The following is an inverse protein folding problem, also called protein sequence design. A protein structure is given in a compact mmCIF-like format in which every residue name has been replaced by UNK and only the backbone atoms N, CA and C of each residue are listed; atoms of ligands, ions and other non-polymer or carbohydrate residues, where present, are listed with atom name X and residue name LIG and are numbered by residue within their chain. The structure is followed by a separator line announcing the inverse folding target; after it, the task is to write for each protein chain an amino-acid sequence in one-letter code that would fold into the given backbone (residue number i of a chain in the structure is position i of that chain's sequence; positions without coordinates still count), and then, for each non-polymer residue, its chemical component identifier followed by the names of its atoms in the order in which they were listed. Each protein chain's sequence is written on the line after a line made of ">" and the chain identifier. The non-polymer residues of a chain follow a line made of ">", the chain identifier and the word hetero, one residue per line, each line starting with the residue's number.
data_IF_627667356466
#
_entry.id   IF_627667356466
#
_cell.length_a   1.000
_cell.length_b   1.000
_cell.length_c   1.000
_cell.angle_alpha   90.00
_cell.angle_beta   90.00
_cell.angle_gamma   90.00
#
_symmetry.space_group_name_H-M   'P 1'
#
loop_
_entity.id
_entity.type
_entity.pdbx_description
1 polymer ?
#
# COMPACT_ATOMS: atom_id res chain seq x y z
N UNK A 1 -17.86 -1.98 -13.97
CA UNK A 1 -18.45 -2.64 -12.90
C UNK A 1 -17.92 -4.35 -13.01
N UNK A 2 -17.04 -4.72 -14.00
CA UNK A 2 -16.28 -5.86 -14.10
C UNK A 2 -14.65 -5.81 -14.15
N UNK A 3 -14.48 -4.78 -13.59
CA UNK A 3 -13.23 -4.91 -13.98
C UNK A 3 -12.27 -5.27 -12.91
N UNK A 4 -12.78 -5.75 -12.20
CA UNK A 4 -11.76 -6.42 -10.77
C UNK A 4 -11.87 -7.83 -10.24
N UNK A 5 -13.17 -8.20 -11.00
CA UNK A 5 -13.67 -9.08 -10.47
C UNK A 5 -15.25 -9.23 -9.50
N UNK A 6 -15.82 -8.01 -9.59
CA UNK A 6 -16.64 -7.66 -8.59
C UNK A 6 -17.89 -7.24 -8.82
N UNK A 7 -18.18 -8.26 -9.75
CA UNK A 7 -19.34 -8.42 -10.53
C UNK A 7 -20.70 -7.89 -9.26
N UNK A 8 -21.30 -7.18 -9.26
CA UNK A 8 -22.68 -6.58 -8.22
C UNK A 8 -23.37 -8.08 -7.92
N UNK A 9 -23.94 -8.97 -7.16
CA UNK A 9 -24.52 -9.74 -6.57
C UNK A 9 -23.91 -11.46 -6.46
N UNK A 10 -22.49 -10.76 -6.98
CA UNK A 10 -21.27 -11.88 -6.67
C UNK A 10 -20.67 -11.83 -5.31
N UNK A 11 -20.88 -11.00 -3.98
CA UNK A 11 -20.26 -10.58 -3.00
C UNK A 11 -19.75 -11.52 -2.37
N UNK A 12 -20.89 -12.58 -1.88
CA UNK A 12 -20.47 -13.63 -0.78
C UNK A 12 -20.01 -14.73 -1.70
N UNK A 13 -19.84 -15.05 -2.66
CA UNK A 13 -19.61 -16.27 -3.68
C UNK A 13 -18.31 -16.88 -3.54
N UNK A 14 -18.26 -17.51 -3.01
CA UNK A 14 -17.38 -18.95 -2.48
C UNK A 14 -16.84 -19.50 -3.94
N UNK A 15 -15.71 -19.19 -4.81
CA UNK A 15 -14.99 -19.94 -5.77
C UNK A 15 -14.33 -21.00 -5.94
N UNK A 16 -14.20 -20.84 -4.26
CA UNK A 16 -13.21 -22.87 -4.16
C UNK A 16 -12.60 -23.04 -2.93
N UNK A 17 -11.91 -23.82 -2.61
CA UNK A 17 -11.39 -24.47 -1.10
C UNK A 17 -10.50 -23.22 -0.54
N UNK A 18 -10.05 -22.37 -1.56
CA UNK A 18 -9.33 -21.20 -0.40
C UNK A 18 -10.00 -20.82 -0.19
N UNK A 19 -11.21 -20.10 -0.18
CA UNK A 19 -12.06 -19.14 0.01
C UNK A 19 -12.58 -19.50 1.37
N UNK A 20 -12.70 -20.76 1.22
CA UNK A 20 -13.46 -21.47 2.68
C UNK A 20 -12.43 -21.62 3.82
N UNK A 21 -10.87 -21.84 3.43
CA UNK A 21 -10.04 -21.53 4.45
C UNK A 21 -10.30 -20.75 4.82
N UNK A 22 -10.29 -18.88 4.29
CA UNK A 22 -10.05 -18.22 4.85
C UNK A 22 -11.42 -17.87 5.50
N UNK A 23 -12.66 -18.16 5.05
CA UNK A 23 -13.99 -18.33 6.01
C UNK A 23 -13.79 -18.71 7.45
N UNK A 24 -13.40 -19.78 7.40
CA UNK A 24 -12.67 -20.43 8.71
C UNK A 24 -12.15 -19.68 9.48
N UNK A 25 -10.68 -19.36 9.30
CA UNK A 25 -9.88 -18.75 10.15
C UNK A 25 -10.44 -17.56 10.51
N UNK A 26 -11.41 -16.30 9.47
CA UNK A 26 -12.24 -15.49 10.12
C UNK A 26 -13.30 -16.00 11.34
N UNK A 27 -13.90 -16.67 11.11
CA UNK A 27 -14.83 -17.47 12.17
C UNK A 27 -14.06 -17.75 13.36
N UNK A 28 -12.73 -18.49 13.32
CA UNK A 28 -11.70 -18.66 14.53
C UNK A 28 -11.68 -17.61 15.03
N UNK A 29 -10.68 -16.62 14.62
CA UNK A 29 -10.24 -15.51 14.59
C UNK A 29 -11.82 -14.57 15.65
N UNK A 30 -12.64 -14.71 15.38
CA UNK A 30 -14.19 -14.49 15.76
C UNK A 30 -14.15 -14.69 17.34
N UNK A 31 -13.89 -16.08 17.46
CA UNK A 31 -14.40 -17.00 18.77
C UNK A 31 -13.26 -16.34 19.85
N UNK A 32 -11.40 -16.01 19.19
CA UNK A 32 -10.63 -15.81 19.55
C UNK A 32 -11.20 -14.06 20.64
N UNK A 33 -11.82 -13.45 19.50
CA UNK A 33 -11.98 -12.08 19.96
C UNK A 33 -13.32 -12.02 21.01
N UNK A 34 -14.47 -12.86 21.18
CA UNK A 34 -15.36 -13.24 21.87
C UNK A 34 -14.68 -13.86 23.66
N UNK A 35 -13.65 -14.77 23.22
CA UNK A 35 -12.64 -14.97 24.39
C UNK A 35 -12.20 -13.83 25.24
N UNK A 36 -11.95 -12.72 24.39
CA UNK A 36 -11.21 -11.24 24.75
C UNK A 36 -10.02 -11.69 24.50
N UNK A 37 -9.33 -12.69 23.79
CA UNK A 37 -8.18 -13.22 24.01
C UNK A 37 -7.34 -11.93 22.22
N UNK A 38 -7.98 -11.43 21.26
CA UNK A 38 -7.66 -10.53 20.40
C UNK A 38 -9.22 -9.26 20.24
N UNK A 39 -8.41 -8.38 19.67
CA UNK A 39 -9.32 -6.89 19.96
C UNK A 39 -9.86 -6.60 18.25
N UNK A 40 -9.17 -7.00 17.22
CA UNK A 40 -9.67 -6.58 16.14
C UNK A 40 -8.96 -7.97 15.10
N UNK A 41 -9.92 -7.57 14.23
CA UNK A 41 -9.51 -9.21 13.15
C UNK A 41 -9.67 -7.96 11.57
N UNK A 42 -8.27 -8.42 10.82
CA UNK A 42 -7.86 -8.03 9.72
C UNK A 42 -7.02 -8.52 8.23
N UNK A 43 -6.88 -8.59 7.35
CA UNK A 43 -6.23 -9.18 6.44
C UNK A 43 -4.89 -7.94 5.89
N UNK A 44 -3.99 -8.64 5.48
CA UNK A 44 -3.11 -8.25 4.49
C UNK A 44 -2.76 -8.50 3.22
N UNK A 45 -2.39 -8.00 2.37
CA UNK A 45 -1.63 -8.26 1.25
C UNK A 45 -1.48 -7.35 0.18
N UNK A 46 -1.04 -7.70 -1.19
CA UNK A 46 -0.68 -7.14 -2.08
C UNK A 46 -1.61 -6.56 -3.28
N UNK A 47 -2.41 -7.89 -3.88
CA UNK A 47 -3.08 -7.63 -5.14
C UNK A 47 -4.41 -7.00 -4.24
N UNK A 48 -4.60 -5.67 -4.38
CA UNK A 48 -5.85 -4.78 -4.31
C UNK A 48 -7.28 -5.64 -4.55
N UNK A 49 -7.42 -6.14 -5.96
CA UNK A 49 -8.71 -6.80 -6.61
C UNK A 49 -8.97 -8.61 -5.44
N UNK A 50 -7.73 -8.84 -5.20
CA UNK A 50 -7.92 -9.85 -4.19
C UNK A 50 -8.71 -9.59 -2.98
N UNK A 51 -7.76 -8.59 -2.25
CA UNK A 51 -8.05 -8.11 -0.71
C UNK A 51 -9.45 -7.61 -0.95
N UNK A 52 -9.72 -7.11 -1.84
CA UNK A 52 -11.45 -6.43 -1.86
C UNK A 52 -12.43 -7.52 -1.89
N UNK A 53 -12.12 -8.48 -2.79
CA UNK A 53 -13.17 -9.52 -2.86
C UNK A 53 -13.09 -10.25 -1.79
N UNK A 54 -12.23 -10.48 -1.01
CA UNK A 54 -12.02 -11.29 0.13
C UNK A 54 -12.71 -10.60 1.28
N UNK A 55 -12.91 -9.09 1.16
CA UNK A 55 -13.37 -8.42 2.75
C UNK A 55 -15.17 -8.17 2.01
N UNK A 56 -15.27 -8.32 0.63
CA UNK A 56 -16.31 -8.48 0.59
C UNK A 56 -16.87 -9.58 0.85
N UNK A 57 -16.09 -11.03 0.41
CA UNK A 57 -16.57 -11.99 0.87
C UNK A 57 -16.78 -12.39 2.62
N UNK A 58 -16.04 -11.88 3.48
CA UNK A 58 -16.25 -12.18 4.90
C UNK A 58 -17.27 -11.30 5.33
N UNK A 59 -17.80 -10.22 4.84
CA UNK A 59 -18.98 -8.98 4.60
C UNK A 59 -20.33 -9.82 4.42
N UNK A 60 -20.28 -10.60 3.57
CA UNK A 60 -21.44 -10.87 3.09
C UNK A 60 -21.88 -12.48 3.58
N UNK A 61 -20.93 -13.11 4.52
CA UNK A 61 -20.99 -14.27 4.75
C UNK A 61 -21.64 -14.37 6.25
N UNK A 62 -22.42 -15.06 6.21
CA UNK A 62 -22.82 -15.03 8.28
C UNK A 62 -21.91 -15.16 9.14
N UNK A 63 -21.82 -14.17 10.20
CA UNK A 63 -22.97 -13.01 10.87
C UNK A 63 -23.02 -11.83 10.41
N UNK A 64 -22.18 -11.50 8.74
CA UNK A 64 -22.40 -10.28 8.22
C UNK A 64 -21.95 -9.42 8.77
N UNK A 65 -20.71 -9.61 9.51
CA UNK A 65 -19.47 -8.70 9.92
C UNK A 65 -18.20 -8.49 9.23
N UNK A 66 -18.14 -6.91 9.12
CA UNK A 66 -17.00 -6.77 8.81
C UNK A 66 -15.25 -6.66 8.98
N UNK A 67 -14.30 -7.18 8.27
CA UNK A 67 -13.01 -6.43 8.80
C UNK A 67 -12.72 -5.89 9.52
N UNK A 68 -12.33 -5.74 10.64
CA UNK A 68 -11.73 -4.62 11.57
C UNK A 68 -11.06 -3.56 10.88
N UNK A 69 -9.89 -4.21 10.21
CA UNK A 69 -8.73 -3.55 9.32
C UNK A 69 -8.18 -4.31 7.96
N UNK A 70 -7.91 -3.16 7.04
CA UNK A 70 -7.14 -3.70 6.24
C UNK A 70 -5.97 -3.04 5.59
N UNK A 71 -4.71 -3.82 5.57
CA UNK A 71 -3.51 -3.02 5.12
C UNK A 71 -2.96 -3.91 3.56
N UNK A 72 -2.65 -2.67 3.18
CA UNK A 72 -2.19 -2.86 1.54
C UNK A 72 -0.79 -2.39 1.75
N UNK A 73 0.43 -3.22 0.96
CA UNK A 73 1.77 -2.54 0.91
C UNK A 73 1.89 -2.28 -0.37
N UNK A 74 2.31 -1.60 -0.61
CA UNK A 74 3.29 -0.96 -2.20
C UNK A 74 2.41 -0.65 -3.59
N UNK A 75 0.88 -0.40 -2.86
CA UNK A 75 0.19 0.63 -3.46
C UNK A 75 0.03 2.06 -3.11
N UNK A 76 0.73 2.37 -2.36
CA UNK A 76 0.41 3.61 -2.12
C UNK A 76 2.14 4.58 -1.84
N UNK A 77 2.76 4.89 -2.89
CA UNK A 77 4.21 5.09 -3.22
C UNK A 77 3.98 5.79 -4.45
N UNK A 78 5.46 6.18 -5.11
CA UNK A 78 5.82 7.07 -6.07
C UNK A 78 5.03 6.43 -7.60
N UNK A 79 5.82 4.92 -7.60
CA UNK A 79 5.39 4.84 -8.42
C UNK A 79 4.18 3.72 -8.67
N UNK A 80 3.16 3.24 -7.42
CA UNK A 80 1.97 3.06 -7.38
C UNK A 80 1.05 3.59 -6.73
N UNK A 81 0.06 4.28 -6.79
CA UNK A 81 -0.99 4.81 -6.27
C UNK A 81 -2.22 4.61 -6.51
N UNK A 82 -2.28 3.06 -6.91
CA UNK A 82 -3.73 2.61 -6.90
C UNK A 82 -4.22 2.27 -5.72
N UNK A 83 -3.59 2.07 -4.39
CA UNK A 83 -4.80 2.27 -3.21
C UNK A 83 -5.52 3.58 -3.47
N UNK A 84 -5.82 4.23 -3.82
CA UNK A 84 -6.41 5.88 -3.95
C UNK A 84 -7.65 5.28 -4.60
N UNK A 85 -7.59 4.90 -5.81
CA UNK A 85 -8.24 4.58 -6.53
C UNK A 85 -9.59 3.15 -5.62
N UNK A 86 -8.48 2.31 -4.92
CA UNK A 86 -9.44 1.11 -4.25
C UNK A 86 -9.97 1.79 -2.50
N UNK A 87 -10.13 2.67 -2.20
CA UNK A 87 -9.70 3.00 -0.96
C UNK A 87 -11.32 3.09 -0.76
N UNK A 88 -12.01 3.93 -1.40
CA UNK A 88 -13.42 4.06 -1.30
C UNK A 88 -14.67 3.09 -1.65
N UNK A 89 -13.53 1.91 -2.09
CA UNK A 89 -14.67 0.44 -2.48
C UNK A 89 -14.47 -0.15 -0.92
N UNK A 90 -13.04 -0.24 -0.44
CA UNK A 90 -12.75 -1.04 1.35
C UNK A 90 -13.20 -0.15 2.07
N UNK A 91 -13.43 1.02 2.08
CA UNK A 91 -14.63 2.10 3.18
C UNK A 91 -16.00 1.54 3.22
N UNK A 92 -16.56 2.02 1.74
CA UNK A 92 -18.03 2.14 1.93
C UNK A 92 -18.79 0.40 1.31
N UNK A 93 -18.11 -0.03 0.22
CA UNK A 93 -18.56 -1.37 0.23
C UNK A 93 -18.25 -2.42 0.81
N UNK A 94 -17.04 -2.64 1.18
CA UNK A 94 -16.48 -3.33 2.19
C UNK A 94 -16.40 -3.35 3.90
N UNK A 95 -17.18 -1.92 4.45
CA UNK A 95 -17.52 -1.25 4.88
C UNK A 95 -16.09 -1.43 6.64
N UNK A 96 -15.00 -1.96 6.12
CA UNK A 96 -14.05 -1.52 6.70
C UNK A 96 -13.27 -0.73 7.62
N UNK A 97 -13.39 -0.49 9.05
CA UNK A 97 -13.21 0.76 9.94
C UNK A 97 -11.85 1.48 9.78
N UNK A 98 -10.99 0.72 9.41
CA UNK A 98 -9.52 1.01 9.52
C UNK A 98 -8.71 0.43 8.51
N UNK A 99 -8.03 1.35 7.53
CA UNK A 99 -7.62 0.79 6.17
C UNK A 99 -5.74 1.59 6.48
N UNK A 100 -4.99 0.61 6.10
CA UNK A 100 -3.59 1.01 6.37
C UNK A 100 -2.81 1.09 5.03
N UNK A 101 -2.17 1.96 4.68
CA UNK A 101 -1.16 1.31 3.68
C UNK A 101 0.55 1.01 4.07
N UNK A 102 0.91 0.17 3.44
CA UNK A 102 2.57 0.33 3.96
C UNK A 102 3.46 0.00 2.54
N UNK A 103 4.65 -0.09 2.86
CA UNK A 103 6.27 -0.28 2.53
C UNK A 103 5.94 1.08 1.00
N UNK A 104 5.94 2.33 1.44
CA UNK A 104 6.22 3.28 0.75
C UNK A 104 7.43 3.34 -0.56
N UNK A 105 8.41 2.76 0.24
CA UNK A 105 9.63 2.68 -0.50
C UNK A 105 9.52 1.04 -1.60
N UNK A 106 8.35 0.71 -1.67
CA UNK A 106 8.18 -0.43 -2.57
C UNK A 106 8.74 -1.74 -2.50
N UNK A 107 8.65 -2.05 -0.93
CA UNK A 107 9.79 -3.16 -0.64
C UNK A 107 11.31 -3.08 -0.96
N UNK A 108 11.96 -1.95 -0.91
CA UNK A 108 13.27 -1.75 -1.25
C UNK A 108 13.44 -0.79 -2.62
N UNK A 109 12.61 -1.71 -3.65
CA UNK A 109 13.02 -1.24 -5.61
C UNK A 109 12.88 0.47 -5.29
N UNK A 110 12.55 1.59 -4.48
CA UNK A 110 12.61 2.57 -4.93
C UNK A 110 13.94 2.94 -4.04
N UNK A 111 14.86 2.58 -3.68
CA UNK A 111 15.88 2.77 -3.20
C UNK A 111 17.06 2.78 -3.86
N UNK A 112 18.82 3.01 -3.58
CA UNK A 112 19.57 2.68 -4.00
C UNK A 112 20.37 1.73 -4.25
N UNK A 113 19.80 1.09 -3.23
CA UNK A 113 20.38 -0.47 -2.89
C UNK A 113 19.13 -1.21 -3.33
N UNK A 114 18.39 -1.92 -4.22
CA UNK A 114 17.29 -2.68 -4.36
C UNK A 114 17.98 -4.11 -4.24
N UNK A 115 16.95 -4.62 -3.04
CA UNK A 115 16.92 -6.25 -2.82
C UNK A 115 17.29 -7.18 -3.64
N UNK A 116 17.93 -7.95 -4.04
CA UNK A 116 18.40 -8.88 -5.19
C UNK A 116 16.86 -9.68 -5.33
N UNK A 117 16.13 -10.16 -3.82
CA UNK A 117 14.85 -11.16 -3.94
C UNK A 117 13.76 -10.20 -4.85
N UNK A 118 13.78 -8.91 -5.05
CA UNK A 118 12.80 -8.12 -5.16
C UNK A 118 12.05 -8.90 -6.70
N UNK A 119 10.98 -8.94 -6.36
CA UNK A 119 9.68 -9.37 -7.20
C UNK A 119 9.65 -8.97 -8.62
N UNK A 120 9.71 -7.45 -8.96
CA UNK A 120 9.61 -6.65 -9.94
C UNK A 120 10.27 -7.12 -11.21
N UNK A 121 9.80 -7.16 -12.42
CA UNK A 121 10.47 -7.66 -13.44
C UNK A 121 11.47 -6.55 -14.12
N UNK A 122 12.73 -6.98 -13.91
CA UNK A 122 14.26 -6.62 -14.59
C UNK A 122 14.02 -5.26 -15.24
N UNK A 123 13.00 -4.84 -16.14
CA UNK A 123 12.73 -3.64 -16.86
C UNK A 123 12.52 -2.26 -15.89
N UNK A 124 11.72 -2.83 -14.70
CA UNK A 124 11.26 -1.96 -13.39
C UNK A 124 12.06 -1.53 -12.52
N UNK A 125 13.23 -2.41 -12.47
CA UNK A 125 14.18 -2.33 -11.91
C UNK A 125 15.28 -1.18 -12.20
N UNK A 126 15.42 -1.63 -13.43
CA UNK A 126 16.05 -0.83 -13.90
C UNK A 126 15.91 0.41 -14.32
N UNK A 127 14.29 0.59 -14.43
CA UNK A 127 13.77 2.06 -15.01
C UNK A 127 13.85 2.85 -12.96
N UNK A 128 14.08 2.29 -12.06
CA UNK A 128 13.65 2.40 -10.57
C UNK A 128 15.35 2.83 -10.61
N UNK A 129 16.18 2.07 -11.09
CA UNK A 129 18.15 2.62 -11.17
C UNK A 129 18.07 3.89 -11.70
N UNK A 130 17.78 3.85 -13.16
CA UNK A 130 17.86 4.90 -13.68
C UNK A 130 17.04 6.37 -13.11
N UNK A 131 16.01 6.54 -12.23
CA UNK A 131 15.32 7.50 -11.55
C UNK A 131 16.25 7.65 -10.57
N UNK A 132 17.29 6.80 -9.73
CA UNK A 132 18.14 6.78 -8.79
C UNK A 132 19.02 7.34 -8.98
N UNK A 133 19.54 7.05 -10.42
CA UNK A 133 20.36 7.76 -11.03
C UNK A 133 20.01 9.38 -11.60
N UNK A 134 18.98 9.73 -12.10
CA UNK A 134 18.60 11.38 -12.04
C UNK A 134 18.48 11.76 -11.63
N UNK A 135 18.27 11.35 -9.87
CA UNK A 135 18.39 12.06 -8.99
C UNK A 135 19.29 12.37 -8.13
N UNK A 136 20.50 11.73 -8.77
CA UNK A 136 21.94 11.87 -7.35
C UNK A 136 22.48 13.03 -7.08
N UNK A 137 22.16 13.74 -8.40
CA UNK A 137 22.54 15.21 -7.86
C UNK A 137 21.65 16.39 -7.63
N UNK A 138 20.44 15.78 -6.68
CA UNK A 138 19.63 16.48 -6.09
C UNK A 138 19.67 16.15 -5.02
N UNK A 139 18.97 17.09 -4.25
CA UNK A 139 19.03 17.55 -2.45
C UNK A 139 18.01 16.42 -1.75
N UNK A 140 17.50 15.47 -2.26
CA UNK A 140 16.53 14.38 -1.24
C UNK A 140 16.66 13.01 -1.86
N UNK A 141 17.26 12.47 -3.13
CA UNK A 141 17.17 11.33 -3.49
C UNK A 141 16.00 10.37 -3.90
N UNK A 142 15.71 9.41 -4.34
CA UNK A 142 14.68 8.73 -4.41
C UNK A 142 13.94 8.27 -3.27
N UNK A 143 14.22 8.05 -2.24
CA UNK A 143 13.93 7.32 -0.52
C UNK A 143 13.44 8.15 -0.03
N UNK A 144 14.07 9.48 -0.01
CA UNK A 144 12.99 11.00 1.09
C UNK A 144 12.10 11.41 -0.35
N UNK A 145 11.99 11.46 -1.95
CA UNK A 145 11.11 11.91 -2.53
C UNK A 145 9.49 10.87 -2.25
N UNK A 146 9.91 9.50 -2.46
CA UNK A 146 9.03 8.48 -2.00
C UNK A 146 8.68 8.15 -0.56
N UNK A 147 8.71 8.47 -0.23
CA UNK A 147 8.28 8.71 1.43
C UNK A 147 7.55 10.18 1.54
N UNK A 148 8.35 10.91 0.90
CA UNK A 148 7.32 12.32 0.97
C UNK A 148 6.33 12.12 0.19
N UNK A 149 5.86 11.71 -1.02
CA UNK A 149 5.03 11.70 -2.24
C UNK A 149 3.49 10.47 -1.03
N UNK A 150 4.16 9.42 -0.55
CA UNK A 150 3.31 8.78 0.53
C UNK A 150 2.81 8.90 2.00
N UNK A 151 3.47 10.11 2.05
CA UNK A 151 3.16 10.47 3.45
C UNK A 151 1.91 11.68 3.40
N UNK A 152 2.09 12.07 1.99
CA UNK A 152 1.43 13.93 1.31
C UNK A 152 0.21 12.82 1.26
N UNK A 153 0.06 12.06 -0.17
CA UNK A 153 -0.36 11.16 -0.44
C UNK A 153 -2.12 10.61 0.85
N UNK A 154 -1.09 10.31 2.03
CA UNK A 154 -1.88 9.55 2.90
C UNK A 154 -2.51 9.90 4.05
N UNK A 155 -2.01 11.39 4.15
CA UNK A 155 -2.62 12.22 4.57
C UNK A 155 -3.74 13.03 4.25
N UNK A 156 -3.54 13.40 2.80
CA UNK A 156 -5.18 13.46 2.09
C UNK A 156 -6.02 12.46 2.18
N UNK A 157 -5.68 11.13 2.07
CA UNK A 157 -6.56 10.13 1.99
C UNK A 157 -7.01 9.90 3.55
N UNK A 158 -6.39 10.49 4.61
CA UNK A 158 -6.64 10.18 5.93
C UNK A 158 -6.50 8.69 6.47
N UNK A 159 -5.36 8.29 6.22
CA UNK A 159 -5.26 7.07 6.25
C UNK A 159 -3.39 6.88 6.90
N UNK A 160 -3.13 5.70 8.34
CA UNK A 160 -1.76 5.79 8.22
C UNK A 160 -0.69 4.91 7.30
N UNK A 161 0.13 5.27 7.56
CA UNK A 161 1.38 4.24 6.56
C UNK A 161 2.09 4.26 7.36
N UNK A 162 2.70 2.69 7.09
CA UNK A 162 3.56 1.73 8.19
C UNK A 162 4.70 1.77 7.06
N UNK A 163 5.88 1.97 7.54
CA UNK A 163 7.02 2.25 6.89
C UNK A 163 8.24 1.09 7.83
N UNK A 164 8.80 0.19 7.12
CA UNK A 164 10.06 -0.93 7.71
C UNK A 164 11.08 -0.21 7.56
N UNK A 165 11.67 -0.34 8.56
CA UNK A 165 13.18 0.85 8.93
C UNK A 165 14.05 -0.61 9.48
N UNK A 166 15.59 -0.59 8.75
CA UNK A 166 16.29 -1.41 9.98
C UNK A 166 17.40 -0.93 10.30
N UNK A 167 17.92 0.49 10.04
CA UNK A 167 19.04 1.33 10.99
C UNK A 167 18.25 2.29 11.60
N UNK A 168 18.72 2.85 12.81
CA UNK A 168 18.45 3.87 13.48
C UNK A 168 18.29 5.62 12.48
N UNK A 169 19.31 5.76 11.20
CA UNK A 169 19.49 6.79 10.92
C UNK A 169 18.13 7.14 9.71
N UNK A 170 17.61 5.80 9.63
CA UNK A 170 16.36 5.63 8.46
C UNK A 170 15.06 5.60 9.40
N UNK A 171 14.77 5.94 10.77
CA UNK A 171 14.19 6.39 11.96
C UNK A 171 14.18 7.59 11.27
N UNK A 172 15.29 8.41 12.03
CA UNK A 172 15.56 9.52 11.95
C UNK A 172 15.13 10.50 10.63
N UNK A 173 15.29 9.61 9.58
CA UNK A 173 15.68 10.64 8.26
C UNK A 173 13.75 10.76 8.38
N UNK A 174 13.44 9.41 8.18
CA UNK A 174 11.84 9.55 7.89
C UNK A 174 11.18 10.48 8.82
N UNK A 175 11.07 10.88 10.28
CA UNK A 175 10.52 11.69 11.10
C UNK A 175 10.85 12.65 10.41
N UNK A 176 12.23 13.22 10.10
CA UNK A 176 12.73 14.01 9.89
C UNK A 176 11.84 14.53 8.35
N UNK A 177 11.71 13.93 7.14
CA UNK A 177 10.51 14.33 6.70
C UNK A 177 9.44 14.20 6.87
N UNK A 178 9.07 13.36 8.08
CA UNK A 178 7.44 13.45 8.04
C UNK A 178 7.07 15.38 9.02
N UNK A 179 8.12 15.57 10.02
CA UNK A 179 8.46 16.87 10.08
C UNK A 179 8.06 18.34 9.36
N UNK A 180 9.05 18.41 8.19
CA UNK A 180 9.46 19.08 6.78
C UNK A 180 8.47 18.94 6.37
N UNK A 181 7.44 17.86 6.18
CA UNK A 181 5.93 17.97 5.58
C UNK A 181 5.20 19.01 6.44
N UNK A 182 5.00 18.68 7.93
CA UNK A 182 3.95 19.04 8.95
C UNK A 182 4.19 20.97 9.25
N UNK A 183 5.62 21.34 9.26
CA UNK A 183 6.27 22.24 9.32
C UNK A 183 5.93 23.20 8.06
N UNK A 184 5.76 23.87 7.80
CA UNK A 184 5.26 25.31 7.12
C UNK A 184 6.56 25.38 6.20
N UNK A 185 7.70 24.79 5.59
CA UNK A 185 8.50 25.63 4.28
C UNK A 185 8.31 25.20 2.98
N UNK A 186 7.62 26.46 2.50
CA UNK A 186 7.33 26.03 1.37
C UNK A 186 8.34 26.04 0.20
N UNK A 187 9.58 26.30 0.72
CA UNK A 187 10.54 26.30 -0.38
C UNK A 187 11.58 24.66 -0.74
N UNK A 188 10.70 24.03 0.71
CA UNK A 188 11.84 22.55 0.70
C UNK A 188 10.96 21.94 0.15
N UNK A 189 9.11 21.96 0.22
CA UNK A 189 8.33 21.50 -0.40
C UNK A 189 8.14 21.63 -1.96
N UNK A 190 8.43 22.72 -2.19
CA UNK A 190 8.94 23.01 -3.87
C UNK A 190 9.63 22.30 -4.26
N UNK A 191 11.41 22.14 -3.67
CA UNK A 191 11.92 21.36 -4.42
C UNK A 191 11.64 19.73 -4.55
N UNK A 192 11.24 19.24 -3.50
CA UNK A 192 10.43 18.29 -3.35
C UNK A 192 10.08 17.97 -4.22
N UNK A 193 8.87 18.67 -4.77
CA UNK A 193 7.78 18.14 -6.39
C UNK A 193 8.31 18.57 -7.19
N UNK A 194 9.57 19.36 -7.77
CA UNK A 194 10.44 19.33 -8.87
C UNK A 194 11.34 17.80 -9.02
N UNK A 195 11.68 17.57 -7.83
CA UNK A 195 12.43 16.21 -7.96
C UNK A 195 11.48 15.17 -8.22
N UNK A 196 10.45 15.58 -7.50
CA UNK A 196 8.86 14.17 -7.87
C UNK A 196 8.69 14.27 -8.94
N UNK A 197 8.45 15.22 -9.91
CA UNK A 197 8.17 14.97 -11.58
C UNK A 197 9.00 14.67 -12.39
N UNK A 198 10.47 14.62 -12.07
CA UNK A 198 11.83 13.75 -12.18
C UNK A 198 11.33 12.53 -12.43
N UNK A 199 10.99 12.10 -11.05
CA UNK A 199 11.16 10.83 -10.81
C UNK A 199 9.79 9.90 -11.30
N UNK A 200 8.32 10.62 -11.52
CA UNK A 200 7.56 10.41 -12.13
C UNK A 200 7.45 9.96 -13.15
N UNK A 201 8.51 11.04 -14.41
CA UNK A 201 8.76 11.17 -15.50
C UNK A 201 9.98 9.45 -16.14
N UNK A 202 10.62 9.19 -14.62
CA UNK A 202 11.59 8.12 -15.32
C UNK A 202 10.66 6.83 -14.91
N UNK A 203 9.69 7.05 -14.05
CA UNK A 203 8.61 5.65 -14.16
C UNK A 203 7.11 5.75 -14.38
N UNK A 204 7.25 6.67 -15.80
CA UNK A 204 6.08 6.87 -16.07
C UNK A 204 5.27 5.48 -16.98
N UNK A 205 6.64 4.32 -17.67
CA UNK A 205 5.60 3.44 -18.24
C UNK A 205 5.22 2.45 -17.28
N UNK A 206 5.21 2.39 -15.86
CA UNK A 206 5.26 1.55 -14.74
C UNK A 206 4.28 2.20 -13.67
N UNK A 207 3.60 3.33 -14.25
CA UNK A 207 2.63 3.99 -13.35
C UNK A 207 1.34 3.70 -12.65
N UNK A 208 1.43 2.80 -11.84
CA UNK A 208 -0.23 1.95 -11.39
C UNK A 208 0.79 0.26 -11.61
N UNK A 209 1.59 0.33 -12.15
CA UNK A 209 1.83 -1.28 -12.35
C UNK A 209 2.17 -2.17 -11.52
N UNK A 210 1.70 -3.18 -11.06
CA UNK A 210 1.82 -4.14 -10.23
C UNK A 210 2.33 -5.46 -10.78
N UNK A 211 3.10 -6.28 -10.12
CA UNK A 211 3.62 -7.18 -10.65
C UNK A 211 3.16 -8.42 -9.94
N UNK A 212 2.40 -9.68 -10.92
CA UNK A 212 2.71 -11.20 -10.08
C UNK A 212 2.77 -11.36 -8.40
N UNK A 213 2.26 -11.45 -7.72
CA UNK A 213 2.37 -11.71 -6.49
C UNK A 213 3.33 -13.75 -6.86
N UNK A 214 4.47 -13.79 -5.58
CA UNK A 214 4.73 -14.94 -6.11
C UNK A 214 4.09 -15.63 -5.71
N UNK A 215 3.89 -17.35 -6.28
CA UNK A 215 3.03 -18.22 -5.91
C UNK A 215 3.63 -18.35 -4.38
#
# INVERSE_FOLDING_TARGET
>A
MAEYGLTEGLEGKIWGPGDQIILDAIAELRKLKQEGLIRHIGITGYPLPVLLRLSLLVLHTPPYEPLDVLLNYSHLNLQNSTFAIFLPHFRERARIAQLITASPLNMGLLTPSQPPWHPAPRTLLEASQKTNEALRDGHNGLPKISLGFAYRKAEELGIPTVVGLSKMKEVHETIRIWRELNTEGKEDIAKMRDEEGIALKCLEEFQGYSWASPP
#
